data_IF_688397777448
#
_entry.id   IF_688397777448
#
_cell.length_a   1.000
_cell.length_b   1.000
_cell.length_c   1.000
_cell.angle_alpha   90.00
_cell.angle_beta   90.00
_cell.angle_gamma   90.00
#
_symmetry.space_group_name_H-M   'P 1'
#
loop_
_entity.id
_entity.type
_entity.pdbx_description
1 polymer ?
#
# COMPACT_ATOMS: atom_id res chain seq x y z
N UNK A 1 -6.98 -13.31 17.34
CA UNK A 1 -7.96 -12.85 17.12
C UNK A 1 -8.47 -12.50 15.60
N UNK A 2 -9.12 -13.27 14.79
CA UNK A 2 -9.29 -13.12 13.79
C UNK A 2 -9.37 -11.83 12.92
N UNK A 3 -8.70 -11.05 12.79
CA UNK A 3 -8.54 -10.08 11.81
C UNK A 3 -9.47 -10.04 10.66
N UNK A 4 -10.44 -9.64 10.32
CA UNK A 4 -11.45 -10.28 9.15
C UNK A 4 -10.49 -9.40 7.59
N UNK A 5 -8.84 -9.89 7.56
CA UNK A 5 -8.56 -9.74 6.28
C UNK A 5 -8.45 -8.51 5.70
N UNK A 6 -8.78 -7.49 6.43
CA UNK A 6 -9.13 -6.34 6.57
C UNK A 6 -10.48 -6.00 5.56
N UNK A 7 -11.39 -6.85 5.30
CA UNK A 7 -12.84 -6.68 4.75
C UNK A 7 -13.62 -6.26 5.73
N UNK A 8 -14.46 -5.15 4.84
CA UNK A 8 -15.68 -4.30 5.54
C UNK A 8 -16.80 -5.26 5.54
N UNK A 9 -17.48 -4.20 6.29
CA UNK A 9 -19.10 -5.51 6.70
C UNK A 9 -19.45 -6.29 6.22
N UNK A 10 -19.94 -5.48 4.98
CA UNK A 10 -20.93 -5.89 3.47
C UNK A 10 -20.34 -6.81 3.18
N UNK A 11 -18.73 -7.26 2.93
CA UNK A 11 -18.11 -8.16 2.24
C UNK A 11 -17.64 -9.30 3.08
N UNK A 12 -17.78 -9.40 4.59
CA UNK A 12 -18.05 -9.99 5.44
C UNK A 12 -19.38 -10.73 6.00
N UNK A 13 -20.37 -9.88 5.34
CA UNK A 13 -21.95 -10.27 4.91
C UNK A 13 -21.87 -11.35 3.95
N UNK A 14 -21.45 -11.01 2.60
CA UNK A 14 -21.46 -11.29 1.43
C UNK A 14 -20.87 -13.24 2.01
N UNK A 15 -19.29 -13.55 2.61
CA UNK A 15 -18.86 -14.28 2.75
C UNK A 15 -19.73 -15.27 3.15
N UNK A 16 -20.41 -14.45 4.71
CA UNK A 16 -20.73 -15.66 5.40
C UNK A 16 -22.37 -15.56 5.10
N UNK A 17 -23.27 -15.11 3.94
CA UNK A 17 -24.23 -15.60 3.08
C UNK A 17 -23.63 -16.31 1.87
N UNK A 18 -22.65 -16.71 1.79
CA UNK A 18 -22.07 -17.60 0.27
C UNK A 18 -23.45 -17.34 -1.12
N UNK A 19 -23.37 -18.23 -1.94
CA UNK A 19 -23.92 -17.87 -3.20
C UNK A 19 -25.24 -18.02 -3.49
N UNK A 20 -25.92 -17.64 -2.06
CA UNK A 20 -27.71 -17.36 -1.72
C UNK A 20 -28.19 -16.18 -2.25
N UNK A 21 -27.76 -15.38 -2.41
CA UNK A 21 -27.98 -13.87 -2.70
C UNK A 21 -27.60 -13.19 -3.40
N UNK A 22 -27.11 -13.77 -5.10
CA UNK A 22 -26.57 -13.31 -6.16
C UNK A 22 -25.13 -12.22 -5.96
N UNK A 23 -24.93 -12.24 -4.38
CA UNK A 23 -23.48 -11.86 -3.78
C UNK A 23 -22.31 -12.55 -4.07
N UNK A 24 -21.45 -12.27 -5.38
CA UNK A 24 -20.25 -13.10 -5.70
C UNK A 24 -19.02 -12.50 -4.74
N UNK A 25 -18.87 -13.62 -3.27
CA UNK A 25 -18.30 -13.04 -2.02
C UNK A 25 -16.42 -13.57 -2.97
N UNK A 26 -16.64 -14.05 -3.91
CA UNK A 26 -15.17 -14.40 -4.08
C UNK A 26 -14.97 -13.29 -4.88
N UNK A 27 -15.52 -12.45 -5.54
CA UNK A 27 -15.65 -10.95 -6.25
C UNK A 27 -15.01 -9.68 -4.53
N UNK A 28 -15.43 -10.42 -3.93
CA UNK A 28 -15.41 -9.39 -2.58
C UNK A 28 -14.18 -9.79 -2.16
N UNK A 29 -13.52 -11.10 -1.72
CA UNK A 29 -12.27 -11.23 -1.56
C UNK A 29 -11.24 -11.07 -2.42
N UNK A 30 -11.39 -10.88 -3.88
CA UNK A 30 -10.47 -11.11 -4.81
C UNK A 30 -10.57 -9.47 -4.92
N UNK A 31 -11.51 -8.54 -4.40
CA UNK A 31 -10.67 -7.03 -3.96
C UNK A 31 -9.92 -7.11 -2.70
N UNK A 32 -10.54 -7.37 -1.82
CA UNK A 32 -9.38 -7.38 -0.58
C UNK A 32 -8.32 -7.90 -0.99
N UNK A 33 -8.19 -9.03 -1.60
CA UNK A 33 -6.52 -8.96 -1.80
C UNK A 33 -6.12 -8.36 -2.44
N UNK A 34 -6.65 -8.01 -3.54
CA UNK A 34 -6.03 -6.90 -4.47
C UNK A 34 -5.93 -5.39 -3.92
N UNK A 35 -5.89 -4.99 -2.51
CA UNK A 35 -5.91 -3.96 -1.31
C UNK A 35 -5.24 -4.52 -0.36
N UNK A 36 -4.69 -5.69 -0.92
CA UNK A 36 -3.59 -6.26 0.51
C UNK A 36 -2.24 -6.03 0.05
N UNK A 37 -2.95 -6.58 -1.69
CA UNK A 37 -1.41 -6.58 -2.77
C UNK A 37 -0.91 -4.79 -2.95
N UNK A 38 -1.50 -4.09 -2.90
CA UNK A 38 -0.97 -2.80 -3.54
C UNK A 38 -0.24 -2.08 -2.06
N UNK A 39 -0.80 -2.47 -0.95
CA UNK A 39 -0.06 -2.21 0.66
C UNK A 39 1.26 -2.43 0.35
N UNK A 40 1.18 -3.80 0.24
CA UNK A 40 2.51 -4.76 0.00
C UNK A 40 3.64 -4.20 -0.78
N UNK A 41 2.82 -3.56 -2.19
CA UNK A 41 3.82 -3.39 -2.64
C UNK A 41 4.49 -1.73 -2.51
N UNK A 42 3.15 -1.02 -1.71
CA UNK A 42 3.93 0.69 -1.25
C UNK A 42 5.01 0.28 -0.25
N UNK A 43 4.61 -0.38 0.51
CA UNK A 43 5.49 -0.70 1.49
C UNK A 43 7.02 -1.37 1.57
N UNK A 44 6.65 -2.31 0.22
CA UNK A 44 8.28 -3.07 -0.25
C UNK A 44 9.02 -1.76 -1.21
N UNK A 45 8.34 -0.93 -1.46
CA UNK A 45 9.17 0.45 -1.77
C UNK A 45 9.65 1.24 -1.08
N UNK A 46 8.85 1.58 -0.05
CA UNK A 46 9.15 2.49 1.26
C UNK A 46 10.23 1.60 1.64
N UNK A 47 10.06 0.15 1.72
CA UNK A 47 11.59 -0.38 2.82
C UNK A 47 12.65 -0.68 1.54
N UNK A 48 12.83 -0.61 0.50
CA UNK A 48 13.85 -0.39 -0.68
C UNK A 48 14.23 1.02 -0.66
N UNK A 49 13.61 1.84 -0.33
CA UNK A 49 13.97 3.26 -0.46
C UNK A 49 14.74 3.29 1.27
N UNK A 50 14.33 3.27 2.05
CA UNK A 50 14.86 3.18 3.63
C UNK A 50 16.27 1.98 3.35
N UNK A 51 16.17 0.76 2.98
CA UNK A 51 17.40 0.23 2.88
C UNK A 51 18.69 0.83 2.15
N UNK A 52 17.98 1.23 0.65
CA UNK A 52 18.99 2.33 -0.03
C UNK A 52 19.50 3.78 1.27
N UNK A 53 18.80 4.53 1.87
CA UNK A 53 19.42 5.28 2.65
C UNK A 53 20.01 4.52 3.78
N UNK A 54 20.64 3.86 4.37
CA UNK A 54 21.16 2.82 5.26
C UNK A 54 22.52 2.46 4.54
N UNK A 55 22.23 2.15 3.35
CA UNK A 55 23.64 1.77 3.02
C UNK A 55 24.10 2.63 1.77
N UNK A 56 23.74 3.83 1.87
CA UNK A 56 24.45 4.99 0.96
C UNK A 56 25.88 5.52 1.53
N UNK A 57 27.12 5.72 0.97
CA UNK A 57 28.24 5.57 1.66
C UNK A 57 28.16 7.56 2.07
N UNK A 58 27.28 8.33 1.54
CA UNK A 58 26.80 9.80 1.49
C UNK A 58 26.81 10.30 3.12
N UNK A 59 27.88 10.98 3.56
CA UNK A 59 27.56 11.69 4.53
C UNK A 59 26.28 12.75 4.98
N UNK A 60 25.61 12.97 3.55
CA UNK A 60 24.66 13.90 3.03
C UNK A 60 23.63 12.97 2.14
N UNK A 61 22.95 12.02 2.39
CA UNK A 61 22.11 11.83 1.59
C UNK A 61 21.05 12.65 0.73
N UNK A 62 20.53 13.74 1.56
CA UNK A 62 19.39 14.75 1.19
C UNK A 62 20.35 15.07 0.18
N UNK A 63 21.35 15.67 0.35
CA UNK A 63 22.04 16.72 -1.16
C UNK A 63 22.72 16.46 -2.26
N UNK A 64 23.44 15.04 -1.84
CA UNK A 64 24.10 14.43 -2.79
C UNK A 64 23.40 13.14 -3.42
N UNK A 65 22.69 12.56 -2.95
CA UNK A 65 21.88 11.42 -3.85
C UNK A 65 20.77 11.58 -4.51
N UNK A 66 21.09 11.95 -6.14
CA UNK A 66 20.08 12.11 -6.75
C UNK A 66 18.99 11.61 -6.76
N UNK A 67 18.97 10.41 -6.58
CA UNK A 67 17.37 9.26 -5.85
C UNK A 67 16.58 10.19 -4.97
N UNK A 68 17.24 10.70 -3.66
CA UNK A 68 16.59 11.30 -2.92
C UNK A 68 15.78 12.26 -3.27
N UNK A 69 16.71 13.45 -4.11
CA UNK A 69 15.84 14.41 -4.14
C UNK A 69 14.60 14.30 -4.80
N UNK A 70 14.71 13.22 -5.78
CA UNK A 70 13.45 13.04 -7.05
C UNK A 70 12.45 12.21 -6.02
N UNK A 71 12.48 11.73 -5.46
CA UNK A 71 11.51 11.58 -3.96
C UNK A 71 10.58 12.46 -3.45
N UNK A 72 11.55 12.67 -2.50
CA UNK A 72 11.19 13.77 -2.01
C UNK A 72 10.24 15.21 -2.30
N UNK A 73 10.55 15.44 -3.91
CA UNK A 73 10.09 16.53 -5.07
C UNK A 73 8.75 16.22 -4.97
N UNK A 74 8.64 14.54 -5.59
CA UNK A 74 7.46 14.04 -5.56
C UNK A 74 6.03 13.94 -4.84
N UNK A 75 6.71 13.94 -3.75
CA UNK A 75 6.02 13.23 -2.46
C UNK A 75 5.79 14.91 -2.09
N UNK A 76 6.16 15.86 -2.18
CA UNK A 76 5.98 16.96 -1.91
C UNK A 76 5.03 17.65 -3.10
N UNK A 77 4.88 17.72 -4.16
CA UNK A 77 4.03 17.75 -5.54
C UNK A 77 2.82 16.98 -5.24
N UNK A 78 2.88 15.53 -5.08
CA UNK A 78 1.16 15.50 -4.94
C UNK A 78 0.88 15.90 -3.59
N UNK A 79 1.38 16.26 -2.11
CA UNK A 79 0.74 16.99 -1.24
C UNK A 79 0.30 18.30 -1.56
N UNK A 80 1.07 19.08 -2.51
CA UNK A 80 0.72 20.12 -3.15
C UNK A 80 -0.90 20.46 -3.98
N UNK A 81 -0.77 19.51 -4.25
CA UNK A 81 -1.79 18.94 -5.43
C UNK A 81 -3.48 18.20 -4.32
N UNK A 82 -2.84 17.52 -4.00
CA UNK A 82 -4.27 16.73 -3.59
C UNK A 82 -5.24 17.90 -2.27
N UNK A 83 -4.74 18.73 -1.92
CA UNK A 83 -4.97 19.98 -0.89
C UNK A 83 -6.65 20.24 -1.56
#
# INVERSE_FOLDING_TARGET
MQGTAMMSLPEIAALIAGDRDDEDWRAAVAGCLAACEEQLARLAQARGYLNHLLTCPSAHPVDTCPYLAEEIDDWLEERRTGG
#
